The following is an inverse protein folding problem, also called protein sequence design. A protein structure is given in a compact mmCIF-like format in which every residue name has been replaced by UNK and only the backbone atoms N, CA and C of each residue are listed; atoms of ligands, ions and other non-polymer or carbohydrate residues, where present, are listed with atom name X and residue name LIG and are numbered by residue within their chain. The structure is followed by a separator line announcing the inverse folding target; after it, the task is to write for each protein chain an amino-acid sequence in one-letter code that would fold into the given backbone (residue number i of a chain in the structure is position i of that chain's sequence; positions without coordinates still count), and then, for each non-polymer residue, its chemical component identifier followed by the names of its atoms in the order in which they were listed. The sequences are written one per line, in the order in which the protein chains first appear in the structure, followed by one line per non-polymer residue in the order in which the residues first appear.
data_IF_861278053492
#
_entry.id   IF_861278053492
#
_cell.length_a   1.000
_cell.length_b   1.000
_cell.length_c   1.000
_cell.angle_alpha   90.00
_cell.angle_beta   90.00
_cell.angle_gamma   90.00
#
_symmetry.space_group_name_H-M   'P 1'
#
loop_
_entity.id
_entity.type
_entity.pdbx_description
1 polymer ?
#
# COMPACT_ATOMS: atom_id res chain seq x y z
N UNK A 1 -40.16 -23.36 -56.92
CA UNK A 1 -40.68 -23.30 -56.16
C UNK A 1 -39.48 -22.65 -55.53
N UNK A 2 -39.35 -21.26 -55.55
CA UNK A 2 -39.43 -19.70 -55.33
C UNK A 2 -38.59 -19.59 -54.35
N UNK A 3 -37.77 -18.84 -54.65
CA UNK A 3 -37.58 -17.32 -53.74
C UNK A 3 -37.31 -17.27 -52.87
N UNK A 4 -36.55 -15.61 -52.61
CA UNK A 4 -36.03 -14.91 -53.06
C UNK A 4 -34.45 -14.59 -52.79
N UNK A 5 -33.27 -13.86 -53.84
CA UNK A 5 -32.21 -13.10 -53.32
C UNK A 5 -32.65 -12.28 -52.45
N UNK A 6 -31.65 -11.38 -51.93
CA UNK A 6 -31.07 -10.40 -52.56
C UNK A 6 -29.70 -9.90 -51.13
N UNK A 7 -28.77 -9.60 -51.99
CA UNK A 7 -27.16 -9.05 -51.51
C UNK A 7 -26.97 -7.73 -51.72
N UNK A 8 -27.01 -6.63 -50.65
CA UNK A 8 -25.99 -5.56 -51.19
C UNK A 8 -25.11 -5.12 -50.44
N UNK A 9 -24.18 -4.45 -50.34
CA UNK A 9 -22.98 -3.83 -49.62
C UNK A 9 -23.64 -2.09 -49.56
N UNK A 10 -22.51 -1.50 -48.83
CA UNK A 10 -22.23 -0.16 -49.25
C UNK A 10 -21.56 0.05 -47.79
N UNK A 11 -20.32 1.47 -47.99
CA UNK A 11 -19.97 1.34 -46.84
C UNK A 11 -19.92 3.16 -46.15
N UNK A 12 -19.66 3.42 -45.54
CA UNK A 12 -19.48 4.76 -44.45
C UNK A 12 -18.88 5.10 -43.76
N UNK A 13 -18.07 6.10 -43.66
CA UNK A 13 -17.12 6.61 -42.36
C UNK A 13 -18.20 7.31 -41.25
N UNK A 14 -17.83 7.50 -40.18
CA UNK A 14 -17.56 8.36 -39.05
C UNK A 14 -16.48 7.89 -37.87
N UNK A 15 -15.56 9.24 -37.82
CA UNK A 15 -14.91 8.92 -36.47
C UNK A 15 -15.49 9.35 -35.35
N UNK A 16 -14.42 9.80 -34.00
CA UNK A 16 -14.89 9.44 -32.47
C UNK A 16 -15.11 10.62 -32.02
N UNK A 17 -16.22 10.34 -30.84
CA UNK A 17 -16.40 11.14 -29.92
C UNK A 17 -17.23 10.66 -28.58
N UNK A 18 -16.52 11.31 -27.41
CA UNK A 18 -17.45 11.06 -25.93
C UNK A 18 -17.80 9.88 -25.96
N UNK A 19 -16.97 8.72 -25.18
CA UNK A 19 -17.01 7.53 -23.95
C UNK A 19 -16.73 8.94 -22.46
N UNK A 20 -17.48 9.37 -22.16
CA UNK A 20 -17.25 10.30 -21.06
C UNK A 20 -18.85 10.29 -20.19
N UNK A 21 -19.61 9.79 -20.52
CA UNK A 21 -20.97 9.66 -19.99
C UNK A 21 -21.42 8.57 -18.97
N UNK A 22 -20.62 7.64 -18.40
CA UNK A 22 -20.92 6.86 -17.55
C UNK A 22 -20.56 7.01 -16.19
N UNK A 23 -19.32 8.20 -15.62
CA UNK A 23 -19.18 8.23 -14.49
C UNK A 23 -20.19 9.54 -13.83
N UNK A 24 -20.59 9.60 -14.31
CA UNK A 24 -21.42 11.06 -14.00
C UNK A 24 -23.11 10.26 -14.01
N UNK A 25 -23.46 9.41 -13.58
CA UNK A 25 -24.54 8.78 -12.98
C UNK A 25 -23.97 8.13 -11.73
N UNK A 26 -23.13 7.88 -11.46
CA UNK A 26 -22.97 7.42 -9.76
C UNK A 26 -23.05 8.65 -8.88
N UNK A 27 -21.62 9.34 -9.69
CA UNK A 27 -21.79 10.66 -8.57
C UNK A 27 -22.98 11.61 -8.45
N UNK A 28 -23.99 11.40 -9.40
CA UNK A 28 -25.36 12.78 -9.13
C UNK A 28 -26.06 11.34 -8.30
N UNK A 29 -26.07 10.45 -8.11
CA UNK A 29 -26.66 9.26 -6.90
C UNK A 29 -26.49 9.59 -5.53
N UNK A 30 -25.09 10.13 -5.48
CA UNK A 30 -24.16 10.06 -3.83
C UNK A 30 -24.82 11.65 -3.28
N UNK A 31 -25.21 12.39 -4.63
CA UNK A 31 -25.67 13.86 -3.93
C UNK A 31 -27.36 14.15 -3.37
N UNK A 32 -27.67 13.40 -4.01
CA UNK A 32 -29.26 13.36 -3.48
C UNK A 32 -30.11 12.57 -3.17
N UNK A 33 -29.12 12.05 -2.07
CA UNK A 33 -29.79 11.22 -0.62
C UNK A 33 -29.60 12.27 0.76
N UNK A 34 -29.42 12.99 0.80
CA UNK A 34 -29.61 14.28 1.81
C UNK A 34 -30.76 15.28 1.90
N UNK A 35 -31.38 14.49 1.77
CA UNK A 35 -33.48 15.32 1.98
C UNK A 35 -34.08 14.26 2.51
N UNK A 36 -34.74 14.75 3.10
CA UNK A 36 -36.43 14.03 3.85
C UNK A 36 -36.35 12.52 3.99
N UNK A 37 -36.28 12.35 5.26
CA UNK A 37 -37.63 11.28 6.11
C UNK A 37 -37.09 11.88 7.35
N UNK A 38 -38.08 12.54 7.26
CA UNK A 38 -39.23 13.11 8.51
C UNK A 38 -40.00 12.06 9.32
N UNK A 39 -39.83 11.37 9.99
CA UNK A 39 -40.60 10.56 10.61
C UNK A 39 -39.79 9.90 11.63
N UNK A 40 -40.02 10.08 12.72
CA UNK A 40 -39.48 10.24 14.00
C UNK A 40 -38.72 9.20 14.22
N UNK A 41 -37.18 9.00 14.38
CA UNK A 41 -36.14 8.44 15.52
C UNK A 41 -35.92 9.50 16.07
N UNK A 42 -35.60 8.45 17.57
CA UNK A 42 -34.74 9.37 18.82
C UNK A 42 -33.53 9.48 18.01
N UNK A 43 -32.70 10.67 17.68
CA UNK A 43 -31.53 10.94 17.53
C UNK A 43 -30.94 11.18 18.32
N UNK A 44 -30.63 10.12 19.41
CA UNK A 44 -29.31 10.18 20.62
C UNK A 44 -28.22 11.01 20.34
N UNK A 45 -28.00 12.19 20.82
CA UNK A 45 -27.06 12.93 20.85
C UNK A 45 -26.09 12.46 21.05
N UNK A 46 -24.84 12.83 19.86
CA UNK A 46 -23.62 11.97 19.88
C UNK A 46 -22.97 12.79 21.27
N UNK A 47 -22.58 11.70 21.76
CA UNK A 47 -21.65 12.12 23.27
C UNK A 47 -20.41 12.51 23.31
N UNK A 48 -20.31 14.10 23.76
CA UNK A 48 -18.63 15.14 23.68
C UNK A 48 -18.14 14.29 25.01
N UNK A 49 -17.21 14.27 24.85
CA UNK A 49 -16.01 14.07 25.64
C UNK A 49 -14.95 15.23 25.44
N UNK A 50 -14.33 16.10 26.17
CA UNK A 50 -13.58 16.94 25.74
C UNK A 50 -12.45 17.65 27.26
N UNK A 51 -11.62 17.86 27.05
CA UNK A 51 -10.69 18.62 27.67
C UNK A 51 -10.32 18.12 29.03
N UNK A 52 -10.30 16.42 29.11
CA UNK A 52 -10.34 15.72 30.21
C UNK A 52 -8.62 15.18 30.07
N UNK A 53 -7.91 14.50 31.56
CA UNK A 53 -7.06 13.86 31.25
C UNK A 53 -7.63 12.56 32.10
N UNK A 54 -7.22 11.71 31.27
CA UNK A 54 -7.78 9.65 31.29
C UNK A 54 -6.61 9.08 31.96
N UNK A 55 -6.18 8.40 32.57
CA UNK A 55 -4.96 7.94 32.80
C UNK A 55 -5.25 6.17 33.27
N UNK A 56 -6.75 6.06 33.52
CA UNK A 56 -7.43 4.58 34.00
C UNK A 56 -7.59 3.89 32.88
N UNK A 57 -7.61 1.93 32.94
CA UNK A 57 -7.83 1.07 32.55
C UNK A 57 -9.15 1.39 31.71
N UNK A 58 -9.32 1.45 30.35
CA UNK A 58 -10.53 1.46 29.84
C UNK A 58 -11.88 2.31 29.96
N UNK A 59 -10.67 3.88 30.09
CA UNK A 59 -11.88 5.25 30.82
C UNK A 59 -13.03 5.51 29.69
N UNK A 60 -12.66 5.22 28.31
CA UNK A 60 -13.91 5.00 27.34
C UNK A 60 -14.77 3.73 27.18
N UNK A 61 -14.66 2.42 27.69
CA UNK A 61 -15.03 1.17 27.17
C UNK A 61 -16.42 1.39 26.49
N UNK A 62 -16.65 0.76 25.32
CA UNK A 62 -18.03 0.50 24.68
C UNK A 62 -18.77 1.87 25.00
N UNK A 63 -18.06 2.84 24.51
CA UNK A 63 -18.22 3.97 23.85
C UNK A 63 -18.52 3.86 22.25
N UNK A 64 -19.97 4.36 22.84
CA UNK A 64 -21.00 4.72 21.02
C UNK A 64 -21.63 6.02 20.88
N UNK A 65 -21.18 6.51 19.48
CA UNK A 65 -21.91 7.62 18.43
C UNK A 65 -21.12 8.96 19.41
N UNK A 66 -19.73 8.98 19.47
CA UNK A 66 -19.12 9.98 20.46
C UNK A 66 -18.13 11.07 19.25
N UNK A 67 -17.94 11.59 20.35
CA UNK A 67 -16.65 12.80 19.98
C UNK A 67 -15.76 12.67 21.32
N UNK A 68 -14.49 12.60 21.09
CA UNK A 68 -13.51 13.07 21.98
C UNK A 68 -12.50 13.65 21.15
N UNK A 69 -12.27 14.80 22.35
CA UNK A 69 -11.77 16.24 21.80
C UNK A 69 -10.79 16.87 22.92
N UNK A 70 -9.27 17.33 22.49
CA UNK A 70 -8.72 17.87 23.91
C UNK A 70 -8.36 16.81 24.94
N UNK A 71 -7.94 15.50 24.06
CA UNK A 71 -8.14 14.64 25.38
C UNK A 71 -6.75 14.17 25.70
N UNK A 72 -6.12 13.68 27.12
CA UNK A 72 -4.77 13.04 27.38
C UNK A 72 -5.32 11.92 27.81
N UNK A 73 -4.65 11.03 27.10
CA UNK A 73 -5.08 9.50 27.94
C UNK A 73 -3.41 8.69 28.41
N UNK A 74 -2.96 8.92 29.81
CA UNK A 74 -1.83 8.47 30.65
C UNK A 74 -1.54 9.55 31.66
N UNK A 75 -0.87 8.84 32.40
CA UNK A 75 -0.75 9.44 34.12
C UNK A 75 -0.37 8.54 34.80
N UNK A 76 -0.42 8.54 36.04
CA UNK A 76 0.41 7.56 37.26
C UNK A 76 -0.37 6.70 37.19
N UNK A 77 -1.70 5.76 37.12
CA UNK A 77 -1.95 4.86 37.10
C UNK A 77 -1.83 3.53 35.95
N UNK A 78 -0.97 4.13 35.00
CA UNK A 78 -0.46 3.14 34.16
C UNK A 78 -1.91 2.37 33.15
N UNK A 79 -2.81 2.73 33.16
CA UNK A 79 -4.36 2.04 32.40
C UNK A 79 -3.74 1.77 31.16
N UNK A 80 -4.53 1.08 30.20
CA UNK A 80 -4.38 0.46 28.97
C UNK A 80 -6.02 0.30 28.27
N UNK A 81 -5.51 -0.05 26.85
CA UNK A 81 -7.00 0.05 26.18
C UNK A 81 -8.20 1.21 26.47
N UNK A 82 -7.99 2.51 26.41
CA UNK A 82 -8.63 3.30 26.68
C UNK A 82 -10.16 3.80 25.79
N UNK A 83 -9.82 3.08 24.84
CA UNK A 83 -11.13 2.98 23.97
C UNK A 83 -11.29 1.10 23.47
N UNK A 84 -11.83 0.63 23.83
CA UNK A 84 -12.07 -1.06 23.37
C UNK A 84 -13.71 -1.08 23.70
N UNK A 85 -13.70 -2.05 22.49
CA UNK A 85 -15.10 -2.88 22.08
C UNK A 85 -16.50 -1.70 21.46
N UNK A 86 -15.64 -0.19 20.88
CA UNK A 86 -16.17 0.63 20.98
C UNK A 86 -16.54 1.06 19.49
N UNK A 87 -17.90 2.30 18.94
CA UNK A 87 -18.04 2.18 17.86
C UNK A 87 -18.74 3.79 17.09
N UNK A 88 -18.94 3.92 16.26
CA UNK A 88 -18.88 5.11 15.45
C UNK A 88 -18.45 6.20 16.55
N UNK A 89 -17.20 6.48 16.86
CA UNK A 89 -16.59 8.00 17.15
C UNK A 89 -15.55 8.56 16.77
N UNK A 90 -14.97 9.50 17.30
CA UNK A 90 -14.11 10.59 16.54
C UNK A 90 -13.36 10.88 17.69
N UNK A 91 -11.63 11.05 17.46
CA UNK A 91 -10.95 11.67 18.53
C UNK A 91 -10.58 12.66 17.70
N UNK A 92 -10.39 13.71 18.40
CA UNK A 92 -9.81 14.96 18.13
C UNK A 92 -8.14 15.68 18.48
N UNK A 93 -7.86 16.06 17.86
CA UNK A 93 -6.42 16.79 18.83
C UNK A 93 -6.40 16.43 20.03
N UNK A 94 -5.92 15.39 20.13
CA UNK A 94 -5.92 14.32 21.25
C UNK A 94 -4.47 13.63 21.62
N UNK A 95 -3.84 13.31 23.00
CA UNK A 95 -2.53 12.87 22.59
C UNK A 95 -2.68 11.01 23.52
N UNK A 96 -1.91 10.31 23.54
CA UNK A 96 -1.96 9.38 23.89
C UNK A 96 -0.49 8.68 24.39
N UNK A 97 -0.41 8.30 25.71
CA UNK A 97 0.71 7.80 26.29
C UNK A 97 0.45 6.76 26.92
N UNK A 98 -0.44 5.86 26.53
CA UNK A 98 -0.94 4.24 27.11
C UNK A 98 -0.81 3.52 26.48
N UNK A 99 -0.64 2.16 26.99
CA UNK A 99 -1.04 1.03 26.04
C UNK A 99 -2.58 0.55 25.40
N UNK A 100 -1.93 -0.19 24.38
CA UNK A 100 -3.60 -0.64 23.16
C UNK A 100 -4.19 0.31 23.30
N UNK A 101 -3.85 1.85 22.92
CA UNK A 101 -5.27 2.85 22.56
C UNK A 101 -6.83 2.18 21.96
N UNK A 102 -6.74 2.08 21.11
CA UNK A 102 -7.75 1.48 20.56
C UNK A 102 -7.61 -0.77 20.31
N UNK A 103 -8.92 -0.68 20.57
CA UNK A 103 -9.44 -2.61 20.80
C UNK A 103 -10.33 -3.41 20.32
N UNK A 104 -10.44 -4.19 19.47
CA UNK A 104 -12.03 -4.29 18.91
C UNK A 104 -13.16 -2.96 18.38
N UNK A 105 -11.96 -1.56 17.98
CA UNK A 105 -13.21 -0.86 17.54
C UNK A 105 -13.27 -0.84 16.42
N UNK A 106 -14.68 -0.04 16.28
CA UNK A 106 -15.19 -0.11 14.36
C UNK A 106 -15.74 1.58 14.21
N UNK A 107 -15.78 1.32 12.65
CA UNK A 107 -16.15 2.80 12.49
C UNK A 107 -15.54 4.02 13.17
N UNK A 108 -14.36 4.19 13.31
CA UNK A 108 -14.01 5.23 13.79
C UNK A 108 -12.58 5.88 12.77
N UNK A 109 -12.71 7.76 13.28
CA UNK A 109 -11.72 8.60 12.86
C UNK A 109 -10.84 9.36 13.98
N UNK A 110 -9.51 9.04 13.67
CA UNK A 110 -8.71 9.76 14.25
C UNK A 110 -7.76 10.85 13.42
N UNK A 111 -8.10 12.12 14.00
CA UNK A 111 -7.52 13.37 13.31
C UNK A 111 -6.82 14.33 14.48
N UNK A 112 -5.46 14.55 14.10
CA UNK A 112 -4.59 15.52 14.64
C UNK A 112 -4.41 14.51 16.07
N UNK A 113 -3.99 13.59 15.97
CA UNK A 113 -3.46 12.41 17.23
C UNK A 113 -2.41 12.26 16.89
N UNK A 114 -1.96 12.44 18.59
CA UNK A 114 -0.55 11.66 18.69
C UNK A 114 -0.35 10.39 19.52
N UNK A 115 -0.15 9.29 18.80
CA UNK A 115 0.26 8.12 19.71
C UNK A 115 1.85 8.29 19.66
N UNK A 116 2.33 8.21 21.22
CA UNK A 116 3.99 8.30 21.67
C UNK A 116 3.93 6.54 21.86
N UNK A 117 5.55 6.62 22.15
CA UNK A 117 5.75 5.54 22.09
C UNK A 117 5.51 4.13 23.20
N UNK A 118 4.77 4.90 24.38
CA UNK A 118 4.20 3.90 25.07
C UNK A 118 2.53 3.32 25.41
N UNK A 119 2.60 3.89 23.64
CA UNK A 119 0.78 3.22 23.19
C UNK A 119 1.60 1.96 23.19
N UNK A 120 3.06 1.54 22.59
CA UNK A 120 3.41 0.58 22.22
C UNK A 120 2.73 -0.67 21.21
N UNK A 121 1.33 -0.60 21.42
CA UNK A 121 0.50 -1.48 20.09
C UNK A 121 -0.66 -0.40 19.68
N UNK A 122 -0.73 0.83 19.28
CA UNK A 122 -2.27 1.21 19.85
C UNK A 122 -3.60 1.07 19.15
N UNK A 123 -3.09 0.20 18.18
CA UNK A 123 -4.39 -0.07 17.50
C UNK A 123 -4.32 -1.68 16.99
N UNK A 124 -5.52 -2.42 17.46
CA UNK A 124 -5.55 -3.51 17.56
C UNK A 124 -6.62 -4.56 17.22
N UNK A 125 -6.47 -5.70 15.88
CA UNK A 125 -8.39 -5.65 15.61
C UNK A 125 -9.43 -5.15 15.17
N UNK A 126 -9.04 -3.83 14.80
CA UNK A 126 -9.99 -2.52 14.81
C UNK A 126 -10.87 -2.68 13.13
N UNK A 127 -11.76 -2.13 12.86
CA UNK A 127 -12.24 -2.12 11.39
C UNK A 127 -13.00 -1.14 10.94
N UNK A 128 -12.85 -0.19 9.63
CA UNK A 128 -13.62 0.68 9.21
C UNK A 128 -12.93 1.93 9.83
N UNK A 129 -11.56 2.14 9.83
CA UNK A 129 -11.16 3.42 10.40
C UNK A 129 -10.46 4.07 9.48
N UNK A 130 -10.42 5.26 9.74
CA UNK A 130 -9.88 6.72 8.97
C UNK A 130 -8.94 7.55 10.17
N UNK A 131 -7.54 7.61 9.78
CA UNK A 131 -6.44 8.32 10.59
C UNK A 131 -5.96 9.70 9.40
N UNK A 132 -6.01 10.54 9.93
CA UNK A 132 -5.66 11.69 9.56
C UNK A 132 -4.64 12.82 10.08
N UNK A 133 -3.90 13.78 9.36
CA UNK A 133 -2.66 14.29 10.19
C UNK A 133 -2.56 14.15 11.67
N UNK A 134 -2.28 13.06 11.84
CA UNK A 134 -1.49 12.42 12.87
C UNK A 134 -0.19 11.61 13.06
N UNK A 135 0.39 11.43 14.22
CA UNK A 135 1.66 11.22 14.38
C UNK A 135 1.52 9.53 15.01
N UNK A 136 1.98 8.65 14.65
CA UNK A 136 2.07 7.53 15.05
C UNK A 136 3.99 6.40 15.06
N UNK A 137 4.03 7.39 16.78
CA UNK A 137 5.14 6.87 17.08
C UNK A 137 5.48 6.13 17.95
N UNK A 138 5.90 4.61 17.70
CA UNK A 138 4.79 3.87 18.78
C UNK A 138 5.24 2.36 17.60
N UNK A 139 5.82 1.14 18.75
CA UNK A 139 6.30 0.07 19.03
C UNK A 139 6.15 -0.77 16.94
N UNK A 140 4.08 -0.79 17.17
CA UNK A 140 3.59 -1.46 16.79
C UNK A 140 2.22 -1.24 15.96
N UNK A 141 2.47 0.36 15.61
CA UNK A 141 1.23 0.61 14.93
C UNK A 141 0.91 -0.48 13.37
N UNK A 142 0.06 -0.89 13.05
CA UNK A 142 -1.72 -0.81 13.77
C UNK A 142 -1.34 -2.82 13.11
N UNK A 143 -2.22 -3.45 14.01
CA UNK A 143 -2.03 -4.94 14.17
C UNK A 143 -3.43 -5.54 13.74
N UNK A 144 -3.07 -6.66 12.76
CA UNK A 144 -4.63 -6.99 12.69
C UNK A 144 -5.76 -7.01 12.34
N UNK A 145 -5.72 -5.43 11.92
CA UNK A 145 -6.85 -4.57 11.37
C UNK A 145 -7.40 -4.80 9.69
N UNK A 146 -8.48 -4.46 9.48
CA UNK A 146 -9.27 -4.36 8.94
C UNK A 146 -10.14 -3.00 8.09
N UNK A 147 -9.59 -2.84 6.74
CA UNK A 147 -10.30 -1.34 6.41
C UNK A 147 -10.19 -0.46 7.30
N UNK A 148 -8.52 0.25 6.89
CA UNK A 148 -7.72 1.12 7.89
C UNK A 148 -7.51 2.09 6.59
N UNK A 149 -7.60 3.41 6.70
CA UNK A 149 -6.96 4.38 5.95
C UNK A 149 -6.42 5.31 6.27
N UNK A 150 -5.05 5.76 6.11
CA UNK A 150 -4.14 6.79 6.89
C UNK A 150 -3.72 7.68 5.89
N UNK A 151 -4.08 9.18 6.08
CA UNK A 151 -3.42 10.38 5.10
C UNK A 151 -2.92 11.23 5.96
N UNK A 152 -1.84 11.73 5.14
CA UNK A 152 -0.87 12.88 5.82
C UNK A 152 -0.57 12.19 7.05
N UNK A 153 0.10 11.42 6.99
CA UNK A 153 0.67 10.36 8.98
C UNK A 153 2.27 10.74 8.76
N UNK A 154 3.01 11.31 10.00
CA UNK A 154 4.05 10.87 10.14
C UNK A 154 4.24 9.71 11.62
N UNK A 155 4.58 8.68 10.91
CA UNK A 155 4.79 7.04 11.18
C UNK A 155 6.19 6.63 11.41
N UNK A 156 6.25 6.43 12.72
CA UNK A 156 7.65 5.69 13.05
C UNK A 156 7.25 4.53 14.01
N UNK A 157 7.75 3.44 13.62
CA UNK A 157 7.05 2.04 13.93
C UNK A 157 7.91 0.75 13.82
N UNK A 158 8.80 0.36 14.33
CA UNK A 158 9.51 -0.79 14.59
C UNK A 158 8.89 -1.76 13.91
N UNK A 159 7.76 -2.09 13.61
CA UNK A 159 6.47 -3.36 13.20
C UNK A 159 5.44 -2.36 12.89
N UNK A 160 5.66 -1.79 11.30
CA UNK A 160 4.31 -1.48 10.92
C UNK A 160 3.26 -2.32 10.36
N UNK A 161 1.86 -1.96 10.38
CA UNK A 161 0.94 -2.45 9.61
C UNK A 161 0.79 -3.80 9.46
N UNK A 162 0.93 -5.13 10.20
CA UNK A 162 1.44 -6.75 9.88
C UNK A 162 -0.27 -7.27 10.16
N UNK A 163 0.06 -8.45 9.17
CA UNK A 163 -1.06 -9.01 9.10
C UNK A 163 -2.77 -7.84 8.34
N UNK A 164 -2.81 -7.15 8.15
CA UNK A 164 -3.73 -6.28 7.99
C UNK A 164 -4.76 -6.67 6.45
N UNK A 165 -5.52 -6.47 6.60
CA UNK A 165 -6.29 -6.59 5.25
C UNK A 165 -7.35 -5.15 4.90
N UNK A 166 -6.72 -4.79 3.37
CA UNK A 166 -7.81 -3.88 3.00
C UNK A 166 -6.86 -1.99 3.53
N UNK A 167 -5.76 -2.37 3.55
CA UNK A 167 -4.66 -1.04 4.31
C UNK A 167 -4.18 -0.05 2.94
N UNK A 168 -4.94 1.37 3.50
CA UNK A 168 -4.23 2.29 2.37
C UNK A 168 -3.42 3.44 3.44
N UNK A 169 -2.68 4.18 2.63
CA UNK A 169 -1.58 4.92 3.00
C UNK A 169 -1.68 6.19 1.85
N UNK A 170 -1.99 7.46 2.19
CA UNK A 170 -1.88 8.32 0.94
C UNK A 170 -1.26 9.36 2.10
N UNK A 171 -0.07 10.11 1.12
CA UNK A 171 0.95 11.22 1.43
C UNK A 171 1.29 11.11 3.15
N UNK A 172 1.93 10.17 3.18
CA UNK A 172 2.69 9.73 4.68
C UNK A 172 3.44 8.97 4.41
N UNK A 173 4.63 9.34 5.22
CA UNK A 173 5.91 9.39 5.89
C UNK A 173 5.88 7.78 6.98
N UNK A 174 7.05 6.85 6.21
CA UNK A 174 6.84 5.51 7.19
C UNK A 174 8.11 5.39 7.36
N UNK A 175 8.63 5.84 8.87
CA UNK A 175 9.95 4.99 9.19
C UNK A 175 9.64 3.48 9.83
N UNK A 176 10.04 1.90 9.58
CA UNK A 176 9.83 0.88 10.01
C UNK A 176 10.84 -0.21 9.62
N UNK A 177 11.58 -1.06 10.89
CA UNK A 177 12.29 -2.26 10.81
C UNK A 177 11.66 -3.37 9.72
N UNK A 178 9.78 -3.62 10.08
CA UNK A 178 9.21 -4.54 9.79
C UNK A 178 7.87 -3.60 9.18
N UNK A 179 8.06 -3.31 8.15
CA UNK A 179 6.52 -2.67 7.06
C UNK A 179 5.36 -3.57 6.45
N UNK A 180 4.24 -3.77 6.81
CA UNK A 180 3.60 -4.39 5.95
C UNK A 180 3.42 -5.57 6.53
N UNK A 181 4.09 -6.45 6.99
CA UNK A 181 4.41 -7.87 6.92
C UNK A 181 3.19 -8.48 6.94
N UNK A 182 3.31 -9.59 5.71
CA UNK A 182 1.89 -10.53 5.62
C UNK A 182 0.67 -9.79 5.19
N UNK A 183 0.80 -8.63 5.01
CA UNK A 183 -0.33 -7.59 4.94
C UNK A 183 -0.74 -7.99 3.57
N UNK A 184 -2.04 -7.63 3.46
CA UNK A 184 -3.27 -8.21 2.25
C UNK A 184 -3.84 -6.76 1.50
N UNK A 185 -4.04 -6.80 0.10
CA UNK A 185 -5.05 -5.57 -0.37
C UNK A 185 -4.52 -4.25 0.24
N UNK A 186 -3.16 -4.40 -0.10
CA UNK A 186 -2.53 -3.07 0.54
C UNK A 186 -2.50 -1.86 -0.65
N UNK A 187 -2.64 -0.50 -0.69
CA UNK A 187 -2.48 0.60 -1.16
C UNK A 187 -1.34 1.74 -0.91
N UNK A 188 -0.59 2.11 -1.83
CA UNK A 188 0.11 2.82 -1.02
C UNK A 188 0.46 4.06 -2.05
N UNK A 189 0.01 5.53 -1.58
CA UNK A 189 -0.08 6.80 -2.72
C UNK A 189 1.03 7.65 -2.41
N UNK A 190 1.84 8.47 -2.63
CA UNK A 190 2.76 9.20 -2.32
C UNK A 190 2.78 8.96 -1.16
N UNK A 191 3.82 7.77 -0.64
CA UNK A 191 4.57 7.76 0.51
C UNK A 191 6.44 7.19 0.47
N UNK A 192 6.41 8.30 1.18
CA UNK A 192 7.87 7.93 1.38
C UNK A 192 8.75 7.03 2.96
N UNK A 193 8.86 5.97 2.15
CA UNK A 193 9.33 4.66 3.05
C UNK A 193 10.96 4.65 3.70
N UNK A 194 11.36 4.53 4.75
CA UNK A 194 12.32 4.13 5.12
C UNK A 194 12.43 2.81 5.83
N UNK A 195 13.27 1.78 5.64
CA UNK A 195 12.95 1.03 6.60
C UNK A 195 14.40 -0.42 6.01
N UNK A 196 13.68 -1.37 6.85
CA UNK A 196 14.63 -3.00 6.35
C UNK A 196 13.55 -4.06 5.79
N UNK A 197 12.65 -4.11 6.01
CA UNK A 197 11.99 -5.37 5.76
C UNK A 197 10.60 -4.64 5.51
N UNK A 198 10.16 -3.77 4.14
CA UNK A 198 8.67 -3.10 4.06
C UNK A 198 7.76 -3.42 3.74
N UNK A 199 7.64 -5.03 2.90
CA UNK A 199 7.13 -5.52 1.83
C UNK A 199 7.04 -6.53 1.98
N UNK A 200 7.51 -7.64 3.17
CA UNK A 200 7.78 -8.89 2.81
C UNK A 200 6.39 -10.00 3.07
N UNK A 201 6.49 -11.05 2.28
CA UNK A 201 5.02 -11.36 2.17
C UNK A 201 3.64 -10.71 2.06
N UNK A 202 3.75 -9.47 1.56
CA UNK A 202 2.70 -8.92 1.50
C UNK A 202 1.57 -9.60 -0.12
N UNK A 203 0.53 -9.53 -0.30
CA UNK A 203 -0.43 -10.16 -1.29
C UNK A 203 -1.05 -9.43 -2.02
N UNK A 204 -1.56 -8.91 -3.08
CA UNK A 204 -2.37 -8.07 -3.89
C UNK A 204 -1.92 -6.51 -3.44
N UNK A 205 -0.85 -6.10 -4.25
CA UNK A 205 -0.80 -4.58 -3.44
C UNK A 205 -0.62 -3.71 -4.90
N UNK A 206 -1.03 -2.26 -4.66
CA UNK A 206 -0.78 -0.93 -5.55
C UNK A 206 -0.06 0.07 -4.42
N UNK A 207 1.42 0.85 -5.77
CA UNK A 207 1.92 1.26 -5.06
C UNK A 207 2.57 2.20 -6.05
N UNK A 208 1.86 3.31 -6.22
CA UNK A 208 2.03 4.89 -6.92
C UNK A 208 2.61 5.86 -6.68
N UNK A 209 3.51 6.61 -6.80
CA UNK A 209 4.48 7.71 -6.88
C UNK A 209 5.02 7.60 -5.55
N UNK A 210 5.66 6.10 -5.36
CA UNK A 210 6.38 6.37 -4.09
C UNK A 210 7.95 6.58 -4.18
N UNK A 211 8.48 6.74 -3.04
CA UNK A 211 9.93 6.46 -3.11
C UNK A 211 9.83 5.54 -1.42
N UNK A 212 10.80 4.70 -1.83
CA UNK A 212 11.33 3.51 -0.69
C UNK A 212 12.72 3.36 -0.76
N UNK A 213 13.33 3.09 0.68
CA UNK A 213 14.89 2.86 0.46
C UNK A 213 14.56 1.97 1.73
N UNK A 214 15.35 0.86 1.54
CA UNK A 214 14.71 -0.35 2.57
C UNK A 214 15.82 -1.58 2.18
N UNK A 215 16.38 -1.78 3.25
CA UNK A 215 17.11 -3.35 2.79
C UNK A 215 16.95 -4.77 2.14
N UNK A 216 15.70 -4.79 2.61
CA UNK A 216 14.79 -5.67 1.42
C UNK A 216 13.61 -5.37 1.89
N UNK A 217 13.15 -5.20 0.66
CA UNK A 217 11.85 -4.46 -0.04
C UNK A 217 10.62 -5.57 -0.20
N UNK A 218 10.72 -6.69 -0.87
CA UNK A 218 9.82 -7.43 -1.87
C UNK A 218 9.93 -9.19 -1.77
N UNK A 219 10.32 -9.47 -0.30
CA UNK A 219 10.59 -10.95 -0.38
C UNK A 219 9.59 -11.56 -0.23
N UNK A 220 8.83 -12.74 -1.03
CA UNK A 220 7.92 -13.70 -0.83
C UNK A 220 6.33 -13.00 -0.83
N UNK A 221 6.62 -11.48 -1.67
CA UNK A 221 5.58 -10.85 -2.05
C UNK A 221 4.66 -11.38 -3.50
N UNK A 222 3.65 -11.34 -3.67
CA UNK A 222 2.58 -11.77 -4.22
C UNK A 222 1.77 -10.81 -5.20
N UNK A 223 1.27 -10.67 -5.99
CA UNK A 223 0.55 -10.02 -7.12
C UNK A 223 0.87 -8.49 -6.33
N UNK A 224 1.72 -7.90 -6.95
CA UNK A 224 2.32 -6.49 -6.45
C UNK A 224 2.34 -5.66 -7.43
N UNK A 225 1.73 -4.36 -8.08
CA UNK A 225 1.92 -3.76 -8.90
C UNK A 225 2.72 -2.32 -8.59
N UNK A 226 3.64 -1.80 -8.65
CA UNK A 226 4.20 -0.86 -8.50
C UNK A 226 4.24 0.29 -9.54
N UNK A 227 3.87 1.61 -10.17
CA UNK A 227 4.11 2.73 -10.60
C UNK A 227 5.01 3.90 -10.60
N UNK A 228 5.46 4.24 -11.49
CA UNK A 228 6.12 5.65 -11.13
C UNK A 228 6.95 5.96 -9.83
N UNK A 229 7.63 5.10 -9.53
CA UNK A 229 8.18 4.94 -8.10
C UNK A 229 9.55 4.82 -8.10
N UNK A 230 10.22 5.27 -6.95
CA UNK A 230 11.40 5.16 -6.99
C UNK A 230 12.14 3.98 -6.12
N UNK A 231 12.36 2.63 -6.29
CA UNK A 231 12.75 1.92 -4.94
C UNK A 231 14.31 1.83 -4.72
N UNK A 232 14.60 1.74 -3.55
CA UNK A 232 16.68 1.90 -3.25
C UNK A 232 15.96 0.58 -2.34
N UNK A 233 17.01 -0.54 -2.76
CA UNK A 233 17.13 -1.76 -1.79
C UNK A 233 18.62 -2.17 -1.77
N UNK A 234 19.01 -3.02 -0.65
CA UNK A 234 19.63 -4.02 -0.50
C UNK A 234 19.91 -5.10 -1.53
N UNK A 235 18.37 -5.67 -1.22
CA UNK A 235 17.87 -6.95 -1.93
C UNK A 235 16.17 -6.48 -2.48
N UNK A 236 16.49 -5.95 -3.50
CA UNK A 236 15.11 -5.54 -3.98
C UNK A 236 13.41 -6.79 -4.34
N UNK A 237 13.75 -8.12 -4.91
CA UNK A 237 12.69 -9.04 -5.02
C UNK A 237 13.36 -10.13 -4.35
N UNK A 238 12.94 -11.21 -3.88
CA UNK A 238 13.53 -11.99 -3.95
C UNK A 238 12.35 -13.32 -3.67
N UNK A 239 12.21 -14.58 -4.26
CA UNK A 239 11.47 -15.31 -4.28
C UNK A 239 9.62 -15.27 -4.66
N UNK A 240 9.40 -14.16 -5.18
CA UNK A 240 7.82 -13.51 -5.68
C UNK A 240 7.47 -13.77 -6.93
N UNK A 241 6.44 -13.54 -6.62
CA UNK A 241 5.20 -14.42 -7.69
C UNK A 241 4.49 -13.27 -8.21
N UNK A 242 3.98 -12.92 -9.70
CA UNK A 242 3.51 -11.85 -10.41
C UNK A 242 3.22 -10.00 -10.12
N UNK A 243 4.71 -10.04 -9.70
CA UNK A 243 5.32 -8.54 -9.58
C UNK A 243 5.02 -7.73 -10.67
N UNK A 244 4.64 -6.44 -11.21
CA UNK A 244 4.55 -5.45 -12.63
C UNK A 244 5.03 -4.30 -11.51
N UNK A 245 6.45 -4.06 -12.29
CA UNK A 245 7.22 -2.31 -12.44
C UNK A 245 6.58 -1.32 -13.52
N UNK A 246 6.35 -0.33 -13.56
CA UNK A 246 5.57 0.59 -14.39
C UNK A 246 6.27 2.08 -14.13
N UNK A 247 6.89 1.99 -15.19
CA UNK A 247 7.89 3.31 -15.07
C UNK A 247 8.42 3.85 -13.62
N UNK A 248 9.16 2.52 -13.08
CA UNK A 248 10.00 2.89 -11.87
C UNK A 248 11.34 3.07 -11.91
N UNK A 249 11.75 3.43 -10.96
CA UNK A 249 13.85 3.87 -10.97
C UNK A 249 13.91 2.58 -9.79
N UNK A 250 14.97 1.67 -10.44
CA UNK A 250 15.34 0.74 -9.44
C UNK A 250 16.80 0.66 -8.97
N UNK A 251 17.20 0.72 -7.78
CA UNK A 251 18.47 1.32 -7.38
C UNK A 251 18.82 0.06 -5.85
N UNK A 252 19.39 -1.03 -6.29
CA UNK A 252 19.63 -2.33 -5.82
C UNK A 252 21.06 -3.58 -6.44
N UNK A 253 21.41 -3.67 -5.78
CA UNK A 253 21.92 -4.86 -5.49
C UNK A 253 21.64 -6.26 -5.43
N UNK A 254 21.82 -7.54 -6.66
CA UNK A 254 21.17 -8.99 -6.42
C UNK A 254 19.59 -8.98 -6.71
N UNK A 255 19.12 -7.73 -7.83
CA UNK A 255 17.72 -7.78 -7.62
C UNK A 255 16.91 -8.44 -8.44
N UNK A 256 15.78 -8.49 -8.12
CA UNK A 256 14.36 -9.18 -8.96
C UNK A 256 14.95 -10.85 -9.17
N UNK A 257 15.64 -11.71 -7.90
CA UNK A 257 15.69 -12.99 -7.94
C UNK A 257 15.15 -14.18 -7.32
N UNK A 258 15.20 -15.15 -8.09
CA UNK A 258 13.77 -16.80 -7.95
C UNK A 258 12.13 -15.82 -7.94
N UNK A 259 12.05 -14.80 -9.23
CA UNK A 259 10.77 -14.28 -9.35
C UNK A 259 9.86 -15.11 -10.50
N UNK A 260 8.82 -15.03 -10.32
CA UNK A 260 7.79 -15.76 -11.20
C UNK A 260 6.75 -14.34 -11.36
N UNK A 261 6.59 -14.56 -12.89
CA UNK A 261 5.53 -13.52 -13.44
C UNK A 261 6.22 -12.01 -13.43
N UNK A 262 7.34 -12.08 -13.22
CA UNK A 262 7.81 -10.66 -12.93
C UNK A 262 7.84 -9.64 -14.48
N UNK A 263 7.19 -8.45 -14.19
CA UNK A 263 6.94 -7.96 -15.76
C UNK A 263 8.28 -6.37 -14.96
N UNK A 264 8.30 -6.03 -16.12
CA UNK A 264 9.07 -4.44 -15.67
C UNK A 264 8.66 -4.08 -17.41
N UNK A 265 7.99 -2.74 -16.96
CA UNK A 265 7.59 -1.79 -17.94
C UNK A 265 8.41 -0.60 -17.82
N UNK A 266 9.35 -0.02 -19.16
CA UNK A 266 9.84 1.60 -19.02
C UNK A 266 10.34 1.38 -17.94
N UNK A 267 11.14 0.83 -16.93
CA UNK A 267 12.05 1.06 -16.26
C UNK A 267 13.45 1.46 -16.17
N UNK A 268 14.11 2.22 -15.02
CA UNK A 268 15.79 2.46 -15.41
C UNK A 268 15.80 1.33 -13.94
N UNK A 269 17.46 1.25 -14.21
CA UNK A 269 18.07 0.12 -13.04
C UNK A 269 19.64 1.46 -13.55
N UNK A 270 19.98 1.50 -11.58
CA UNK A 270 21.28 1.80 -11.23
C UNK A 270 21.90 0.88 -10.05
N UNK A 271 22.91 0.81 -10.25
CA UNK A 271 23.76 -0.18 -9.34
C UNK A 271 23.27 -1.28 -9.09
N UNK A 272 22.62 -2.00 -9.89
CA UNK A 272 22.13 -3.52 -10.31
C UNK A 272 22.82 -4.62 -11.06
N UNK A 273 23.58 -5.14 -9.93
CA UNK A 273 24.78 -6.21 -10.40
C UNK A 273 23.82 -7.42 -9.79
N UNK A 274 24.08 -8.52 -10.75
CA UNK A 274 23.66 -9.91 -10.11
C UNK A 274 21.98 -10.26 -10.49
N UNK A 275 21.44 -9.14 -11.20
CA UNK A 275 19.95 -8.95 -11.45
C UNK A 275 19.55 -10.82 -12.20
N UNK A 276 18.10 -10.57 -11.71
CA UNK A 276 17.29 -11.73 -12.15
C UNK A 276 17.51 -13.36 -12.02
N UNK A 277 18.20 -13.34 -10.94
CA UNK A 277 18.86 -15.18 -10.94
C UNK A 277 17.60 -16.03 -10.53
N UNK A 278 17.37 -16.77 -11.70
CA UNK A 278 16.39 -17.84 -11.75
C UNK A 278 15.08 -17.49 -11.72
N UNK A 279 14.82 -16.22 -12.33
CA UNK A 279 13.69 -15.38 -12.23
C UNK A 279 13.52 -15.62 -14.22
N UNK A 280 11.71 -15.90 -14.27
CA UNK A 280 10.44 -15.71 -15.21
C UNK A 280 10.48 -14.03 -15.46
N UNK A 281 11.33 -13.29 -16.43
CA UNK A 281 11.10 -12.27 -16.53
C UNK A 281 10.62 -11.78 -18.39
N UNK A 282 9.42 -10.87 -18.34
CA UNK A 282 9.74 -9.80 -19.38
C UNK A 282 9.71 -8.26 -18.67
N UNK A 283 10.72 -8.11 -19.41
CA UNK A 283 11.50 -7.22 -18.87
C UNK A 283 11.87 -5.76 -20.27
N UNK A 284 11.71 -4.16 -19.88
CA UNK A 284 11.71 -3.62 -21.03
C UNK A 284 12.68 -2.76 -19.93
N UNK A 285 13.96 -2.26 -19.93
CA UNK A 285 14.59 -1.47 -19.16
C UNK A 285 15.53 -0.89 -20.30
N UNK A 286 15.06 0.96 -19.52
CA UNK A 286 15.94 2.36 -20.48
C UNK A 286 17.28 2.23 -19.57
N UNK A 287 18.34 2.39 -20.73
CA UNK A 287 19.65 2.33 -20.38
C UNK A 287 20.43 1.24 -20.08
N UNK A 288 21.10 1.01 -19.15
CA UNK A 288 22.50 0.24 -18.42
C UNK A 288 21.85 -1.06 -17.27
N UNK A 289 22.65 -1.95 -17.59
CA UNK A 289 22.42 -3.15 -16.47
C UNK A 289 23.76 -3.49 -16.35
N UNK A 290 24.04 -3.45 -14.81
CA UNK A 290 25.38 -3.43 -14.76
C UNK A 290 25.67 -5.23 -14.95
N UNK A 291 24.74 -6.06 -14.54
CA UNK A 291 25.10 -7.45 -14.90
C UNK A 291 23.78 -8.35 -14.16
N UNK A 292 23.57 -9.56 -14.87
CA UNK A 292 22.31 -10.28 -15.32
C UNK A 292 23.15 -11.80 -14.80
N UNK A 293 22.55 -12.56 -14.08
CA UNK A 293 22.89 -14.06 -13.86
C UNK A 293 22.23 -15.02 -14.06
N UNK A 294 22.32 -15.67 -14.42
CA UNK A 294 21.20 -16.97 -14.82
C UNK A 294 19.54 -16.61 -14.80
N UNK A 295 19.22 -15.93 -15.61
CA UNK A 295 18.12 -15.86 -15.34
C UNK A 295 17.37 -17.14 -16.15
N UNK A 296 16.26 -17.68 -15.76
CA UNK A 296 15.53 -18.88 -16.00
C UNK A 296 14.66 -19.27 -17.16
N UNK A 297 13.97 -18.46 -18.00
CA UNK A 297 12.81 -17.82 -18.69
C UNK A 297 12.63 -16.81 -19.31
N UNK A 298 12.15 -16.36 -20.47
CA UNK A 298 11.03 -14.91 -20.74
C UNK A 298 11.96 -13.97 -21.92
N UNK A 299 12.22 -12.77 -21.60
CA UNK A 299 12.77 -12.18 -22.07
C UNK A 299 13.43 -10.41 -21.49
N UNK A 300 14.63 -10.20 -21.74
CA UNK A 300 15.41 -9.12 -21.11
C UNK A 300 15.47 -7.71 -21.99
N UNK A 301 14.97 -6.79 -22.06
CA UNK A 301 15.57 -5.51 -23.05
C UNK A 301 16.32 -4.53 -22.53
N UNK A 302 17.31 -4.09 -22.77
CA UNK A 302 17.72 -2.94 -22.34
C UNK A 302 19.15 -2.61 -23.60
N UNK A 303 19.69 -1.11 -23.16
CA UNK A 303 20.03 -0.90 -24.52
C UNK A 303 21.77 -0.86 -24.15
N UNK A 304 22.08 -1.18 -22.86
CA UNK A 304 23.40 -1.77 -22.44
C UNK A 304 23.36 -2.71 -21.39
N UNK A 305 24.55 -3.75 -21.57
CA UNK A 305 24.55 -4.60 -20.45
C UNK A 305 26.20 -5.00 -20.28
N UNK A 306 26.21 -4.65 -18.93
CA UNK A 306 28.13 -4.95 -18.53
C UNK A 306 28.31 -6.41 -18.63
N UNK A 307 27.68 -7.24 -18.33
CA UNK A 307 28.44 -8.55 -17.71
C UNK A 307 27.22 -9.44 -17.70
N UNK A 308 27.10 -10.76 -18.20
CA UNK A 308 26.02 -11.85 -18.68
C UNK A 308 26.60 -12.79 -17.59
N UNK A 309 26.44 -13.36 -16.48
CA UNK A 309 27.22 -14.30 -15.58
C UNK A 309 26.70 -15.59 -15.76
N UNK A 310 27.11 -16.96 -16.26
CA UNK A 310 26.55 -17.48 -16.70
C UNK A 310 27.64 -18.77 -16.23
N UNK A 311 26.85 -19.99 -15.61
CA UNK A 311 27.46 -21.36 -14.81
C UNK A 311 27.36 -21.80 -13.69
N UNK A 312 27.60 -22.74 -13.05
CA UNK A 312 27.01 -23.29 -12.08
C UNK A 312 25.51 -23.00 -11.63
N UNK A 313 24.55 -23.12 -12.66
CA UNK A 313 23.27 -22.67 -12.44
C UNK A 313 22.73 -24.53 -11.91
N UNK A 314 21.89 -24.09 -11.48
CA UNK A 314 20.87 -25.35 -10.61
C UNK A 314 19.85 -25.88 -11.22
N UNK A 315 19.55 -24.50 -12.63
CA UNK A 315 17.84 -25.21 -13.09
C UNK A 315 18.76 -24.76 -14.25
N UNK A 316 17.74 -25.28 -15.51
CA UNK A 316 17.82 -24.55 -16.87
C UNK A 316 17.36 -23.12 -16.81
N UNK A 317 17.99 -22.26 -17.45
CA UNK A 317 18.34 -21.09 -17.63
C UNK A 317 18.37 -20.69 -18.85
N UNK A 318 17.10 -20.31 -20.08
CA UNK A 318 16.96 -19.99 -21.07
C UNK A 318 16.31 -18.55 -21.17
N UNK A 319 16.59 -17.51 -20.57
CA UNK A 319 16.00 -16.54 -20.63
C UNK A 319 16.34 -15.79 -22.03
N UNK A 320 15.65 -14.85 -22.86
CA UNK A 320 16.73 -14.14 -24.25
C UNK A 320 17.01 -13.08 -23.34
N UNK A 321 18.61 -12.53 -23.98
CA UNK A 321 18.49 -10.49 -23.94
C UNK A 321 18.95 -10.34 -24.70
N UNK A 322 18.31 -9.55 -25.30
CA UNK A 322 18.13 -8.43 -26.36
C UNK A 322 18.74 -6.91 -25.92
N UNK A 323 19.85 -6.58 -26.68
CA UNK A 323 20.03 -5.51 -26.70
C UNK A 323 19.02 -4.34 -27.86
N UNK A 324 18.83 -3.51 -27.24
CA UNK A 324 17.43 -2.05 -27.91
C UNK A 324 18.56 -1.98 -28.98
N UNK A 325 18.50 -1.83 -30.14
CA UNK A 325 19.13 -1.51 -31.64
C UNK A 325 19.48 -0.17 -31.07
N UNK A 326 20.61 0.45 -31.13
CA UNK A 326 20.70 2.00 -31.33
C UNK A 326 20.14 2.22 -32.98
N UNK A 327 19.24 2.93 -32.60
CA UNK A 327 18.65 3.72 -33.87
C UNK A 327 19.32 4.85 -33.38
N UNK A 328 20.80 4.98 -33.90
CA UNK A 328 21.71 6.22 -34.16
C UNK A 328 21.54 7.62 -34.62
N UNK A 329 22.20 8.77 -33.57
CA UNK A 329 22.34 9.79 -33.84
C UNK A 329 21.07 10.32 -33.45
#
# INVERSE_FOLDING_TARGET
MSDMQKITQTEAELNPASRSGVESAQAVAAEQRVATSDAGVDLHQRKVIENQSMDQERALYNTNNALVRNCHFGGPVDGESALKESSNFEVVDSVFDMRYVLWHDRNFVLRNVTLNEPTRAPLWYDHHGLIEDSKLHSIKNIRECLDITLRRCDIDSDEFGWKCSALTLEDCKLNSVYGLLDSKNVTLHRVNSTGKYVLQYVENALIEDCTIDTKDCLWHARNVTIKNSTISSEYLAWYSDGLTFINCKIISTQPLCYCKNLKLIDCTMETCDRAFEYSDVDATIKGHIESITNPRSGTIRADSIGEIIKGNEVMECNANIVLNSTSGL
#
